data_IF_722200007297
#
_entry.id   IF_722200007297
#
_cell.length_a   1.000
_cell.length_b   1.000
_cell.length_c   1.000
_cell.angle_alpha   90.00
_cell.angle_beta   90.00
_cell.angle_gamma   90.00
#
_symmetry.space_group_name_H-M   'P 1'
#
loop_
_entity.id
_entity.type
_entity.pdbx_description
1 polymer ?
#
# COMPACT_ATOMS: atom_id res chain seq x y z
N UNK A 1 0.20 17.31 4.12
CA UNK A 1 -0.15 16.03 3.33
C UNK A 1 -1.90 16.52 3.91
N UNK A 2 -2.55 16.22 2.84
CA UNK A 2 -3.82 16.08 3.22
C UNK A 2 -4.43 14.59 3.56
N UNK A 3 -5.39 14.30 4.04
CA UNK A 3 -5.35 12.89 4.86
C UNK A 3 -5.83 11.94 3.19
N UNK A 4 -6.16 12.34 2.16
CA UNK A 4 -6.44 11.19 1.10
C UNK A 4 -4.66 11.30 0.61
N UNK A 5 -3.78 12.23 0.59
CA UNK A 5 -2.18 11.79 0.34
C UNK A 5 -1.71 10.80 1.06
N UNK A 6 -1.77 11.27 2.62
CA UNK A 6 -1.44 10.28 3.54
C UNK A 6 -2.06 8.81 3.92
N UNK A 7 -3.37 8.23 3.18
CA UNK A 7 -4.07 6.75 3.07
C UNK A 7 -3.05 6.34 1.64
N UNK A 8 -3.08 7.53 0.60
CA UNK A 8 -2.20 6.68 -0.46
C UNK A 8 -0.91 5.88 -0.09
N UNK A 9 -0.27 7.14 0.28
CA UNK A 9 0.81 6.41 0.47
C UNK A 9 1.14 5.23 1.51
N UNK A 10 0.19 4.98 2.65
CA UNK A 10 -0.10 3.89 3.22
C UNK A 10 -0.17 2.74 2.28
N UNK A 11 -1.28 2.36 1.23
CA UNK A 11 -1.64 1.44 0.51
C UNK A 11 -0.30 1.02 -0.09
N UNK A 12 0.39 2.30 -0.91
CA UNK A 12 1.59 1.75 -1.24
C UNK A 12 2.71 1.46 -0.63
N UNK A 13 2.86 1.73 0.57
CA UNK A 13 4.01 1.31 1.87
C UNK A 13 3.41 -0.34 2.13
N UNK A 14 2.27 -0.49 2.25
CA UNK A 14 1.45 -1.55 2.86
C UNK A 14 1.85 -2.83 1.54
N UNK A 15 1.83 -2.57 0.21
CA UNK A 15 2.06 -3.30 -0.48
C UNK A 15 3.63 -3.51 -0.93
N UNK A 16 4.55 -2.48 -0.63
CA UNK A 16 6.22 -2.84 -0.40
C UNK A 16 6.24 -3.67 0.79
N UNK A 17 5.52 -3.60 1.75
CA UNK A 17 6.16 -4.90 2.91
C UNK A 17 5.47 -6.05 2.71
N UNK A 18 4.26 -6.13 1.68
CA UNK A 18 4.21 -7.43 1.40
C UNK A 18 5.33 -8.20 0.77
N UNK A 19 5.82 -7.06 -0.35
CA UNK A 19 7.01 -7.72 -1.43
C UNK A 19 8.16 -7.82 -0.66
N UNK A 20 8.62 -7.03 0.73
CA UNK A 20 9.33 -7.22 1.02
C UNK A 20 9.53 -8.48 1.78
N UNK A 21 8.48 -9.24 2.16
CA UNK A 21 7.96 -10.43 3.05
C UNK A 21 7.85 -11.40 2.08
N UNK A 22 7.09 -11.46 0.81
CA UNK A 22 7.45 -12.75 -0.38
C UNK A 22 7.05 -11.96 -1.66
N UNK A 23 8.48 -11.52 -2.26
CA UNK A 23 8.34 -11.00 -3.47
C UNK A 23 7.62 -11.94 -4.62
N UNK A 24 7.83 -13.41 -4.42
CA UNK A 24 7.53 -13.96 -5.20
C UNK A 24 5.51 -14.43 -5.09
N UNK A 25 5.30 -14.66 -4.24
CA UNK A 25 3.93 -14.53 -3.89
C UNK A 25 2.97 -13.56 -3.83
N UNK A 26 3.88 -12.13 -3.68
CA UNK A 26 2.99 -11.15 -3.56
C UNK A 26 3.15 -10.71 -5.16
N UNK A 27 3.86 -10.90 -6.34
CA UNK A 27 3.83 -10.78 -7.49
C UNK A 27 2.91 -11.87 -8.00
N UNK A 28 2.76 -12.86 -7.49
CA UNK A 28 1.55 -14.17 -8.08
C UNK A 28 -0.21 -12.91 -7.94
N UNK A 29 0.13 -12.98 -6.54
CA UNK A 29 -1.49 -12.26 -5.97
C UNK A 29 -2.12 -10.91 -7.32
N UNK A 30 -0.61 -10.12 -6.85
CA UNK A 30 -1.06 -8.63 -7.64
C UNK A 30 -0.58 -9.03 -9.16
N UNK A 31 -0.53 -9.47 -10.14
CA UNK A 31 -0.22 -9.46 -11.12
C UNK A 31 -1.34 -10.85 -11.82
N UNK A 32 -2.33 -11.45 -10.83
CA UNK A 32 -3.33 -12.25 -10.70
C UNK A 32 -4.14 -11.82 -11.64
N UNK A 33 -4.48 -12.32 -12.67
CA UNK A 33 -5.60 -11.28 -13.77
C UNK A 33 -6.68 -11.11 -12.98
N UNK A 34 -7.19 -11.30 -11.41
CA UNK A 34 -8.44 -11.21 -10.55
C UNK A 34 -7.94 -10.19 -9.93
N UNK A 35 -9.45 -9.91 -9.01
CA UNK A 35 -9.21 -8.86 -7.89
C UNK A 35 -8.76 -9.29 -6.93
N UNK A 36 -7.66 -8.43 -6.12
CA UNK A 36 -7.24 -8.80 -5.24
C UNK A 36 -7.79 -7.74 -3.67
N UNK A 37 -7.61 -8.69 -2.68
CA UNK A 37 -7.95 -7.41 -1.27
C UNK A 37 -6.56 -7.82 0.06
N UNK A 38 -6.49 -6.48 0.35
CA UNK A 38 -5.50 -6.02 1.43
C UNK A 38 -6.25 -5.52 2.48
N UNK A 39 -6.35 -5.94 3.48
CA UNK A 39 -7.20 -5.72 4.76
C UNK A 39 -5.69 -5.79 5.97
N UNK A 40 -6.18 -4.70 6.64
CA UNK A 40 -5.58 -4.33 8.21
C UNK A 40 -5.99 -4.84 9.17
N UNK A 41 -6.06 -5.61 10.08
CA UNK A 41 -6.96 -5.47 11.50
C UNK A 41 -6.28 -4.73 12.35
N UNK A 42 -7.27 -4.80 13.81
CA UNK A 42 -6.73 -4.15 14.45
C UNK A 42 -5.37 -4.32 15.50
N UNK A 43 -4.65 -4.92 15.10
CA UNK A 43 -3.09 -5.11 15.70
C UNK A 43 -2.22 -4.87 14.91
N UNK A 44 -2.46 -4.26 13.70
CA UNK A 44 -1.76 -4.03 12.85
C UNK A 44 -1.42 -5.01 11.50
N UNK A 45 -1.87 -6.28 11.69
CA UNK A 45 -1.38 -7.41 10.86
C UNK A 45 -2.48 -7.49 9.40
N UNK A 46 -1.58 -7.22 8.62
CA UNK A 46 -2.01 -6.93 6.97
C UNK A 46 -2.21 -8.26 6.55
N UNK A 47 -3.27 -8.58 6.01
CA UNK A 47 -3.54 -9.78 4.69
C UNK A 47 -3.88 -8.96 3.40
N UNK A 48 -2.99 -9.77 2.56
CA UNK A 48 -3.57 -9.56 0.85
C UNK A 48 -3.28 -10.60 0.56
N UNK A 49 -4.49 -10.65 -0.33
CA UNK A 49 -5.34 -11.95 -0.81
C UNK A 49 -5.56 -11.58 -2.05
N UNK A 50 -6.01 -13.16 -2.87
CA UNK A 50 -6.14 -13.60 -4.33
C UNK A 50 -6.77 -14.76 -4.16
N UNK A 51 -7.51 -15.26 -5.57
CA UNK A 51 -7.39 -16.74 -5.82
C UNK A 51 -5.82 -17.16 -6.15
N UNK A 52 -4.99 -16.66 -5.96
CA UNK A 52 -3.76 -17.51 -6.66
C UNK A 52 -3.14 -17.42 -4.96
N UNK A 53 -3.50 -17.06 -4.29
CA UNK A 53 -2.97 -17.39 -2.52
C UNK A 53 -3.14 -16.18 -1.38
N UNK A 54 -2.76 -16.01 -0.33
CA UNK A 54 -2.88 -15.36 0.75
C UNK A 54 -1.74 -15.03 1.35
N UNK A 55 -1.34 -14.02 1.44
CA UNK A 55 0.04 -13.58 2.47
C UNK A 55 -0.12 -12.57 3.60
N UNK A 56 0.18 -13.19 4.54
CA UNK A 56 -0.23 -12.36 5.51
C UNK A 56 1.37 -11.87 6.27
N UNK A 57 1.86 -10.16 6.95
CA UNK A 57 2.70 -9.42 7.44
C UNK A 57 2.11 -8.38 8.38
N UNK A 58 3.73 -8.06 8.76
CA UNK A 58 2.94 -6.71 9.90
C UNK A 58 3.27 -5.31 9.29
N UNK A 59 2.04 -4.87 8.95
CA UNK A 59 1.54 -3.46 8.53
C UNK A 59 2.25 -2.48 9.28
N UNK A 60 1.69 -2.30 11.00
CA UNK A 60 2.04 -1.55 11.60
C UNK A 60 3.03 -0.40 11.37
N UNK A 61 4.36 -0.81 10.42
CA UNK A 61 5.20 0.70 10.32
C UNK A 61 4.98 1.19 8.90
N UNK A 62 3.76 0.73 8.08
CA UNK A 62 2.80 1.80 7.25
C UNK A 62 1.91 2.66 8.13
N UNK A 63 1.73 2.29 9.04
CA UNK A 63 0.40 3.00 9.56
C UNK A 63 0.85 4.03 10.21
N UNK A 64 2.21 4.22 10.80
CA UNK A 64 2.69 5.14 11.04
C UNK A 64 2.67 6.74 11.31
N UNK A 65 2.04 7.13 9.68
CA UNK A 65 1.85 7.97 9.40
C UNK A 65 0.17 9.06 9.64
N UNK A 66 -0.76 7.90 9.76
CA UNK A 66 -2.11 8.31 9.77
C UNK A 66 -2.72 9.09 10.85
N UNK A 67 -1.72 9.24 11.70
CA UNK A 67 -2.50 9.96 13.33
C UNK A 67 -3.16 9.53 14.17
N UNK A 68 -4.77 8.70 13.68
CA UNK A 68 -5.51 8.38 14.41
C UNK A 68 -5.29 6.81 14.72
N UNK A 69 -6.06 6.11 15.73
CA UNK A 69 -5.95 4.75 15.72
C UNK A 69 -6.55 4.02 14.82
N UNK A 70 -6.13 3.30 14.03
CA UNK A 70 -6.49 2.32 13.03
C UNK A 70 -7.57 1.37 13.31
N UNK A 71 -8.49 1.50 13.35
CA UNK A 71 -9.59 0.09 13.56
C UNK A 71 -9.39 -0.77 12.53
N UNK A 72 -9.84 -0.78 11.18
CA UNK A 72 -9.59 -1.68 9.86
C UNK A 72 -9.13 -0.63 8.70
N UNK A 73 -8.38 -1.23 7.48
CA UNK A 73 -8.49 -1.01 6.88
C UNK A 73 -8.50 -2.10 5.97
N UNK A 74 -9.77 -1.60 4.66
CA UNK A 74 -10.18 -2.80 3.82
C UNK A 74 -9.61 -2.06 2.33
N UNK A 75 -8.91 -2.83 1.72
CA UNK A 75 -8.50 -2.05 0.09
C UNK A 75 -8.92 -3.46 -0.98
N UNK A 76 -9.96 -2.84 -1.62
CA UNK A 76 -10.09 -3.91 -3.22
C UNK A 76 -9.57 -3.38 -4.15
N UNK A 77 -8.88 -4.36 -4.73
CA UNK A 77 -8.31 -3.84 -6.08
C UNK A 77 -8.94 -4.39 -7.22
N UNK A 78 -9.26 -4.24 -8.81
CA UNK A 78 -9.47 -4.73 -9.40
C UNK A 78 -8.61 -4.04 -10.88
N UNK A 79 -9.22 -5.04 -12.10
CA UNK A 79 -8.05 -4.55 -13.50
C UNK A 79 -8.91 -3.48 -13.74
N UNK A 80 -7.98 -2.24 -14.00
CA UNK A 80 -8.20 -1.09 -15.07
C UNK A 80 -8.11 -1.09 -16.62
N UNK A 81 -7.92 -0.10 -16.95
CA UNK A 81 -8.05 0.29 -18.54
C UNK A 81 -6.19 0.75 -18.73
N UNK A 82 -5.66 0.07 -19.87
CA UNK A 82 -4.21 0.74 -19.91
C UNK A 82 -3.29 0.14 -19.07
N UNK A 83 -3.38 -1.00 -18.56
CA UNK A 83 -2.19 -1.40 -17.46
C UNK A 83 -2.48 -0.82 -15.80
N UNK A 84 -3.54 -0.09 -15.35
CA UNK A 84 -3.65 0.72 -14.47
C UNK A 84 -4.31 -0.27 -13.77
N UNK A 85 -4.22 -0.67 -11.99
CA UNK A 85 -4.72 -1.12 -11.04
C UNK A 85 -6.26 0.10 -10.69
N UNK A 86 -7.27 -0.44 -10.22
CA UNK A 86 -7.98 0.18 -9.92
C UNK A 86 -8.17 -0.25 -8.58
N UNK A 87 -8.53 0.96 -7.50
CA UNK A 87 -8.74 0.36 -6.12
C UNK A 87 -9.96 1.45 -5.68
N UNK A 88 -10.51 0.91 -4.29
CA UNK A 88 -11.16 0.73 -3.50
C UNK A 88 -10.73 0.82 -2.11
N UNK A 89 -10.53 2.08 -1.55
CA UNK A 89 -10.13 1.48 0.43
C UNK A 89 -11.08 2.42 1.19
N UNK A 90 -10.92 1.66 1.92
CA UNK A 90 -11.86 1.98 3.25
C UNK A 90 -11.06 1.92 4.48
N UNK A 91 -11.03 3.27 5.19
CA UNK A 91 -10.06 3.23 6.55
C UNK A 91 -11.27 3.74 7.68
N UNK A 92 -11.25 3.09 8.75
CA UNK A 92 -11.94 3.02 10.08
C UNK A 92 -11.20 3.12 10.93
N UNK A 93 -11.06 4.90 11.43
CA UNK A 93 -10.37 4.68 12.93
C UNK A 93 -11.48 4.74 14.18
N UNK A 94 -10.79 4.60 14.86
CA UNK A 94 -11.55 4.63 16.48
C UNK A 94 -11.92 6.06 16.59
N UNK A 95 -12.96 6.49 17.24
CA UNK A 95 -13.92 7.36 17.56
C UNK A 95 -13.64 8.29 16.05
N UNK A 96 -13.72 8.40 15.16
CA UNK A 96 -13.92 9.34 13.55
C UNK A 96 -13.98 8.73 12.74
N UNK A 97 -14.76 9.23 11.92
CA UNK A 97 -15.55 8.74 10.19
C UNK A 97 -14.75 8.28 9.89
N UNK A 98 -15.63 7.02 9.39
CA UNK A 98 -14.47 6.16 7.83
C UNK A 98 -14.22 7.19 6.86
N UNK A 99 -12.67 6.46 6.36
CA UNK A 99 -12.35 7.61 4.81
C UNK A 99 -12.45 6.45 3.97
N UNK A 100 -13.23 6.91 2.96
CA UNK A 100 -13.17 6.10 1.55
C UNK A 100 -12.79 6.64 0.43
N UNK A 101 -11.88 6.02 0.05
CA UNK A 101 -10.99 6.91 -1.07
C UNK A 101 -10.87 5.45 -2.77
N UNK A 102 -11.38 6.65 -3.36
CA UNK A 102 -11.01 5.25 -4.92
C UNK A 102 -9.90 6.03 -5.70
N UNK A 103 -9.30 5.24 -6.69
CA UNK A 103 -8.38 6.12 -7.44
C UNK A 103 -7.83 4.92 -8.65
N UNK A 104 -7.02 5.28 -9.73
CA UNK A 104 -6.34 3.99 -10.29
C UNK A 104 -4.82 4.66 -10.26
N UNK A 105 -3.99 3.36 -10.00
CA UNK A 105 -2.58 3.33 -10.13
C UNK A 105 -1.55 2.67 -10.89
N UNK A 106 -1.00 2.42 -11.28
CA UNK A 106 0.12 2.01 -12.14
C UNK A 106 0.72 0.49 -11.51
N UNK A 107 0.29 -0.40 -11.03
CA UNK A 107 0.76 -1.48 -10.22
C UNK A 107 2.07 -2.25 -10.25
N UNK A 108 2.47 -2.00 -11.77
CA UNK A 108 3.78 -2.40 -12.17
C UNK A 108 4.89 -1.93 -12.13
N UNK A 109 4.91 0.07 -12.56
CA UNK A 109 5.61 0.96 -11.83
C UNK A 109 5.78 0.79 -10.11
N UNK A 110 4.43 0.49 -9.60
CA UNK A 110 5.02 0.79 -8.09
C UNK A 110 5.97 -0.64 -7.46
N UNK A 111 5.64 -2.07 -8.35
CA UNK A 111 5.96 -2.32 -7.66
C UNK A 111 7.61 -2.21 -8.32
N UNK A 112 7.92 -2.16 -9.51
CA UNK A 112 9.13 -1.83 -9.89
C UNK A 112 10.00 -0.53 -9.42
N UNK A 113 9.32 0.58 -8.78
CA UNK A 113 10.31 0.88 -7.71
C UNK A 113 10.77 0.19 -6.65
N UNK A 114 9.34 -0.29 -6.13
CA UNK A 114 9.55 -1.28 -4.90
C UNK A 114 10.58 -2.25 -4.91
N UNK A 115 11.02 -2.82 -6.24
CA UNK A 115 12.14 -4.05 -5.89
C UNK A 115 13.48 -3.57 -7.03
N UNK A 116 13.22 -1.88 -7.26
CA UNK A 116 15.05 -1.47 -7.46
C UNK A 116 15.68 -0.97 -6.29
N UNK A 117 17.01 -0.32 -6.20
CA UNK A 117 17.93 0.08 -5.50
C UNK A 117 16.92 1.01 -4.96
N UNK A 118 16.11 1.38 -5.20
CA UNK A 118 15.61 3.08 -4.67
C UNK A 118 14.62 2.12 -3.28
N UNK A 119 14.08 1.05 -3.05
CA UNK A 119 13.37 0.52 -2.22
C UNK A 119 14.17 0.45 -0.92
N UNK A 120 15.70 -0.92 -1.43
CA UNK A 120 16.38 -0.82 -0.62
C UNK A 120 17.20 0.40 0.30
N UNK A 121 17.49 1.47 -0.84
CA UNK A 121 17.91 2.75 -0.25
C UNK A 121 16.79 3.20 0.27
N UNK A 122 15.03 3.74 0.43
CA UNK A 122 14.51 4.14 1.19
C UNK A 122 14.48 3.36 2.18
N UNK A 123 14.82 2.24 2.41
CA UNK A 123 14.79 1.02 3.78
C UNK A 123 15.84 1.62 4.72
N UNK A 124 17.19 1.96 4.29
CA UNK A 124 18.70 2.40 4.82
C UNK A 124 18.36 3.72 4.81
N UNK A 125 17.30 4.63 4.53
CA UNK A 125 17.15 6.56 4.38
C UNK A 125 15.93 6.26 5.01
N UNK A 126 15.21 5.72 5.81
CA UNK A 126 14.47 5.69 6.61
C UNK A 126 15.10 6.17 8.02
N UNK A 127 16.15 5.78 8.18
CA UNK A 127 17.22 6.16 9.16
C UNK A 127 17.64 7.83 9.08
N UNK A 128 17.65 8.48 8.57
CA UNK A 128 17.99 9.80 7.82
C UNK A 128 16.46 10.70 7.10
N UNK A 129 16.14 11.41 7.33
CA UNK A 129 14.30 12.07 8.15
C UNK A 129 14.16 12.68 6.37
N UNK A 130 15.66 13.44 5.72
CA UNK A 130 15.21 13.94 4.50
C UNK A 130 14.91 12.81 3.35
N UNK A 131 15.10 11.90 3.63
CA UNK A 131 15.18 11.18 2.01
C UNK A 131 13.38 10.68 1.97
N UNK A 132 12.87 10.63 3.43
CA UNK A 132 11.87 10.09 3.51
C UNK A 132 10.76 10.73 2.93
N UNK A 133 10.92 12.07 2.74
CA UNK A 133 10.16 12.75 1.91
C UNK A 133 10.55 12.81 0.56
N UNK A 134 11.51 12.49 -0.23
CA UNK A 134 11.28 12.54 -1.33
C UNK A 134 10.61 11.06 -1.83
N UNK A 135 10.74 10.20 -1.31
CA UNK A 135 10.49 8.99 -1.22
C UNK A 135 8.85 8.64 -1.20
N UNK A 136 8.34 9.19 -0.15
CA UNK A 136 7.18 9.78 0.54
C UNK A 136 5.93 10.92 -1.74
N UNK A 137 7.28 11.43 -2.14
CA UNK A 137 6.59 12.03 -2.87
C UNK A 137 6.66 11.40 -4.29
N UNK A 138 7.27 10.19 -4.50
CA UNK A 138 7.64 9.26 -5.61
C UNK A 138 6.22 8.14 -5.64
N UNK A 139 6.49 7.88 -4.00
CA UNK A 139 4.64 7.13 -4.24
C UNK A 139 3.75 7.76 -4.36
N UNK A 140 3.81 9.48 -4.11
CA UNK A 140 2.65 10.29 -4.42
C UNK A 140 2.35 10.43 -5.93
N UNK A 141 3.43 10.17 -6.82
CA UNK A 141 3.17 10.52 -8.01
C UNK A 141 2.75 9.39 -8.53
N UNK A 142 3.18 8.12 -8.43
CA UNK A 142 2.83 6.76 -8.85
C UNK A 142 1.47 6.05 -8.95
N UNK A 143 0.90 6.93 -7.82
CA UNK A 143 -0.64 6.96 -7.08
C UNK A 143 -1.65 8.22 -7.58
N UNK A 144 -1.11 8.83 -8.05
CA UNK A 144 -1.54 9.87 -9.43
C UNK A 144 -2.07 11.42 -8.71
N UNK A 145 -1.04 11.41 -7.78
CA UNK A 145 -1.09 13.41 -6.77
C UNK A 145 0.01 13.86 -7.30
#
# INVERSE_FOLDING_TARGET
MTNRVKVRITIAKLLELAYSKDEGLTTKIVLSKGNFKLKVNTNGDATLSSSAGMLTFRGGPALTGLGAKIKNISVSFSQGEDKKTNYMAMFSFSGAANISISGTFDIEKLITSCSGLLCQAARLLQRRNKQLKAYDMELQRIMGY
#
